data_IF_595626290678
#
_entry.id   IF_595626290678
#
_cell.length_a   1.000
_cell.length_b   1.000
_cell.length_c   1.000
_cell.angle_alpha   90.00
_cell.angle_beta   90.00
_cell.angle_gamma   90.00
#
_symmetry.space_group_name_H-M   'P 1'
#
loop_
_entity.id
_entity.type
_entity.pdbx_description
1 polymer ?
#
# COMPACT_ATOMS: atom_id res chain seq x y z
N UNK A 1 -21.19 34.65 28.45
CA UNK A 1 -20.93 34.86 27.43
C UNK A 1 -20.16 34.05 26.25
N UNK A 2 -20.88 33.41 25.37
CA UNK A 2 -20.42 32.78 24.30
C UNK A 2 -21.45 32.99 23.17
N UNK A 3 -21.18 33.64 21.84
CA UNK A 3 -22.70 33.52 21.29
C UNK A 3 -22.47 32.79 20.15
N UNK A 4 -22.99 32.27 19.41
CA UNK A 4 -23.57 31.62 18.58
C UNK A 4 -23.57 32.04 17.29
N UNK A 5 -23.07 31.25 16.17
CA UNK A 5 -23.37 31.92 14.77
C UNK A 5 -24.82 31.73 14.01
N UNK A 6 -25.34 33.08 13.88
CA UNK A 6 -26.38 32.96 13.09
C UNK A 6 -26.51 32.39 11.71
N UNK A 7 -27.21 31.25 11.38
CA UNK A 7 -27.94 30.82 10.37
C UNK A 7 -28.42 31.58 10.11
N UNK A 8 -28.41 32.60 8.55
CA UNK A 8 -28.76 32.98 7.31
C UNK A 8 -29.73 32.33 6.70
N UNK A 9 -31.41 32.14 6.83
CA UNK A 9 -32.31 31.56 5.73
C UNK A 9 -32.60 32.53 4.21
N UNK A 10 -31.90 32.19 3.16
CA UNK A 10 -32.34 32.49 2.22
C UNK A 10 -33.91 32.78 1.58
N UNK A 11 -33.92 34.51 1.27
CA UNK A 11 -34.86 35.22 0.92
C UNK A 11 -35.55 34.44 -0.23
N UNK A 12 -37.10 33.69 -0.06
CA UNK A 12 -37.94 33.48 -1.11
C UNK A 12 -38.54 34.72 -1.07
N UNK A 13 -38.69 35.68 -2.63
CA UNK A 13 -39.29 36.71 -2.99
C UNK A 13 -40.42 36.20 -3.40
N UNK A 14 -41.92 35.89 -2.61
CA UNK A 14 -43.10 36.06 -3.09
C UNK A 14 -43.63 37.04 -3.21
N UNK A 15 -44.42 37.68 -4.59
CA UNK A 15 -44.68 38.85 -4.58
C UNK A 15 -46.33 39.11 -4.35
N UNK A 16 -46.58 39.21 -3.34
CA UNK A 16 -48.43 39.10 -3.04
C UNK A 16 -49.09 40.19 -4.33
N UNK A 17 -49.90 39.40 -5.12
CA UNK A 17 -50.85 40.24 -6.04
C UNK A 17 -52.40 40.25 -5.16
N UNK A 18 -52.68 41.57 -5.42
CA UNK A 18 -54.06 42.03 -4.98
C UNK A 18 -55.12 41.45 -5.57
N UNK A 19 -56.35 40.61 -4.85
CA UNK A 19 -57.33 40.14 -5.67
C UNK A 19 -58.15 41.49 -5.61
N UNK A 20 -58.88 41.95 -6.76
CA UNK A 20 -59.88 43.28 -6.71
C UNK A 20 -61.41 41.87 -7.88
N UNK A 21 -62.25 41.45 -6.89
CA UNK A 21 -62.88 41.09 -7.47
C UNK A 21 -64.14 41.78 -8.25
N UNK A 22 -64.00 41.96 -10.00
CA UNK A 22 -65.53 42.51 -10.55
C UNK A 22 -65.94 41.59 -11.77
N UNK A 23 -67.03 40.90 -11.30
CA UNK A 23 -67.45 40.33 -11.80
C UNK A 23 -67.63 40.92 -13.46
N UNK A 24 -67.41 40.50 -14.78
CA UNK A 24 -67.89 41.27 -15.81
C UNK A 24 -67.86 39.34 -16.72
N UNK A 25 -68.86 39.28 -17.33
CA UNK A 25 -69.16 38.12 -17.84
C UNK A 25 -68.24 38.40 -19.46
N UNK A 26 -66.88 37.27 -20.01
CA UNK A 26 -66.41 37.26 -20.97
C UNK A 26 -66.84 36.17 -21.15
N UNK A 27 -66.69 35.68 -22.42
CA UNK A 27 -66.59 34.14 -22.85
C UNK A 27 -65.60 33.26 -22.74
N UNK A 28 -65.83 32.44 -23.52
CA UNK A 28 -64.46 31.32 -23.20
C UNK A 28 -62.92 31.75 -23.68
N UNK A 29 -62.21 31.44 -23.12
CA UNK A 29 -60.91 32.65 -23.44
C UNK A 29 -60.51 31.74 -24.26
N UNK A 30 -59.88 32.35 -25.94
CA UNK A 30 -59.21 31.79 -27.14
C UNK A 30 -58.02 31.58 -26.44
N UNK A 31 -57.74 30.25 -27.52
CA UNK A 31 -56.14 29.51 -27.02
C UNK A 31 -55.20 30.17 -28.01
N UNK A 32 -54.92 31.27 -27.71
CA UNK A 32 -54.24 32.15 -28.21
C UNK A 32 -52.67 32.10 -27.67
N UNK A 33 -52.17 31.50 -27.11
CA UNK A 33 -50.49 30.98 -27.72
C UNK A 33 -49.56 30.21 -27.30
N UNK A 34 -49.46 29.44 -28.33
CA UNK A 34 -48.65 28.08 -28.22
C UNK A 34 -46.88 28.51 -27.87
N UNK A 35 -46.71 28.35 -26.76
CA UNK A 35 -45.42 28.76 -26.38
C UNK A 35 -44.26 27.98 -27.53
N UNK A 36 -43.73 29.08 -27.94
CA UNK A 36 -42.67 28.47 -28.99
C UNK A 36 -41.69 26.83 -28.72
N UNK A 37 -42.13 26.18 -29.46
CA UNK A 37 -41.51 24.83 -28.99
C UNK A 37 -39.94 24.84 -29.02
N UNK A 38 -39.63 24.69 -27.54
CA UNK A 38 -37.86 24.93 -27.22
C UNK A 38 -37.42 23.77 -28.53
N UNK A 39 -36.48 24.27 -29.15
CA UNK A 39 -35.38 23.70 -29.55
C UNK A 39 -34.26 22.90 -29.08
N UNK A 40 -34.32 21.70 -29.91
CA UNK A 40 -32.86 20.67 -28.79
C UNK A 40 -31.66 20.91 -29.05
N UNK A 41 -30.81 21.76 -27.85
CA UNK A 41 -29.28 21.96 -28.10
C UNK A 41 -28.61 20.80 -28.50
N UNK A 42 -27.54 21.56 -29.09
CA UNK A 42 -26.36 20.72 -30.09
C UNK A 42 -25.71 19.56 -29.22
N UNK A 43 -25.29 18.18 -29.51
CA UNK A 43 -24.98 17.28 -28.85
C UNK A 43 -23.54 17.75 -28.30
N UNK A 44 -23.33 17.15 -27.37
CA UNK A 44 -21.90 17.71 -26.32
C UNK A 44 -20.68 17.16 -27.22
N UNK A 45 -20.68 15.92 -28.44
CA UNK A 45 -19.80 15.31 -28.83
C UNK A 45 -19.25 16.32 -29.87
N UNK A 46 -20.19 17.43 -30.13
CA UNK A 46 -19.71 18.50 -31.64
C UNK A 46 -18.40 19.03 -30.89
N UNK A 47 -18.67 19.54 -29.55
CA UNK A 47 -17.49 20.17 -28.63
C UNK A 47 -16.61 19.90 -27.89
N UNK A 48 -15.77 18.28 -28.22
CA UNK A 48 -15.30 17.53 -27.40
C UNK A 48 -13.85 17.77 -28.60
N UNK A 49 -13.04 17.85 -27.69
CA UNK A 49 -11.46 17.89 -28.26
C UNK A 49 -11.27 16.27 -28.15
N UNK A 50 -10.28 15.99 -29.41
CA UNK A 50 -9.65 14.62 -29.49
C UNK A 50 -8.75 14.27 -28.03
N UNK A 51 -8.23 14.71 -27.74
CA UNK A 51 -7.28 14.21 -26.20
C UNK A 51 -8.07 14.42 -25.35
N UNK A 52 -9.31 14.70 -25.21
CA UNK A 52 -10.15 14.61 -24.03
C UNK A 52 -9.76 13.71 -22.79
N UNK A 53 -9.27 13.67 -21.56
CA UNK A 53 -9.50 12.66 -20.64
C UNK A 53 -10.93 12.05 -20.68
N UNK A 54 -11.36 11.20 -20.84
CA UNK A 54 -12.76 9.75 -21.24
C UNK A 54 -12.73 9.95 -19.72
N UNK A 55 -12.48 9.60 -19.00
CA UNK A 55 -12.64 9.43 -17.50
C UNK A 55 -13.48 10.49 -16.77
N UNK A 56 -13.21 11.65 -17.43
CA UNK A 56 -14.30 12.32 -16.99
C UNK A 56 -15.24 12.51 -17.57
N UNK A 57 -15.21 12.25 -18.86
CA UNK A 57 -16.80 11.57 -19.87
C UNK A 57 -17.73 11.19 -19.08
N UNK A 58 -17.13 9.67 -18.77
CA UNK A 58 -17.87 9.10 -18.39
C UNK A 58 -17.31 8.36 -16.85
N UNK A 59 -17.99 9.09 -15.94
CA UNK A 59 -16.74 9.13 -14.71
C UNK A 59 -17.39 7.21 -13.77
N UNK A 60 -18.83 7.15 -14.23
CA UNK A 60 -19.19 5.88 -12.97
C UNK A 60 -20.12 5.20 -14.43
N UNK A 61 -20.88 3.84 -13.57
CA UNK A 61 -21.77 2.86 -14.51
C UNK A 61 -22.99 3.98 -15.13
N UNK A 62 -23.16 4.26 -16.66
CA UNK A 62 -24.77 5.03 -16.81
C UNK A 62 -24.74 4.14 -18.02
N UNK A 63 -26.35 4.54 -18.21
CA UNK A 63 -26.95 4.16 -19.60
C UNK A 63 -26.36 4.80 -20.58
N UNK A 64 -25.96 3.93 -21.94
CA UNK A 64 -25.83 5.10 -23.22
C UNK A 64 -25.99 6.10 -23.41
N UNK A 65 -25.36 7.09 -23.71
CA UNK A 65 -25.59 8.87 -23.50
C UNK A 65 -25.39 9.30 -24.93
N UNK A 66 -25.86 9.14 -25.93
CA UNK A 66 -25.93 9.33 -27.45
C UNK A 66 -25.36 10.78 -27.58
N UNK A 67 -25.52 12.00 -26.58
CA UNK A 67 -24.83 13.19 -26.96
C UNK A 67 -23.54 13.35 -26.19
N UNK A 68 -23.35 12.39 -25.20
CA UNK A 68 -21.72 12.21 -24.56
C UNK A 68 -20.76 11.20 -25.54
N UNK A 69 -20.91 10.92 -25.97
CA UNK A 69 -19.97 9.25 -26.92
C UNK A 69 -19.65 9.94 -28.40
N UNK A 70 -19.12 10.37 -28.25
CA UNK A 70 -18.68 10.79 -30.03
C UNK A 70 -18.34 10.16 -31.00
N UNK A 71 -18.33 8.67 -30.32
CA UNK A 71 -18.30 7.61 -31.21
C UNK A 71 -19.49 7.10 -32.23
N UNK A 72 -19.23 6.85 -33.90
CA UNK A 72 -20.32 6.84 -34.47
C UNK A 72 -20.79 5.23 -34.43
N UNK A 73 -21.53 4.81 -33.40
CA UNK A 73 -21.85 3.32 -32.93
C UNK A 73 -23.00 3.13 -33.62
N UNK A 74 -23.22 1.85 -34.57
CA UNK A 74 -24.61 1.67 -35.43
C UNK A 74 -24.88 0.30 -34.47
N UNK A 75 -25.69 -0.38 -34.07
CA UNK A 75 -26.43 -1.92 -33.60
C UNK A 75 -27.99 -2.06 -34.13
N UNK A 76 -28.41 -3.36 -34.30
CA UNK A 76 -29.45 -3.36 -34.99
C UNK A 76 -29.51 -4.26 -36.22
N UNK A 77 -30.36 -5.19 -36.35
CA UNK A 77 -30.83 -5.98 -37.96
C UNK A 77 -30.45 -4.74 -38.75
N UNK A 78 -30.24 -4.90 -39.74
CA UNK A 78 -29.95 -4.35 -41.19
C UNK A 78 -31.39 -4.52 -42.02
N UNK A 79 -31.84 -3.82 -42.77
CA UNK A 79 -33.77 -4.14 -43.09
C UNK A 79 -32.90 -3.68 -45.22
N UNK A 80 -33.30 -5.11 -45.24
CA UNK A 80 -33.49 -5.16 -47.01
C UNK A 80 -31.85 -4.58 -47.03
N UNK A 81 -31.08 -5.47 -46.36
CA UNK A 81 -29.25 -4.91 -47.23
C UNK A 81 -29.14 -3.60 -47.09
N UNK A 82 -30.00 -3.16 -45.91
CA UNK A 82 -29.09 -1.39 -45.38
C UNK A 82 -27.99 -1.64 -44.34
N UNK A 83 -27.47 -0.16 -43.67
CA UNK A 83 -26.60 -0.14 -43.42
C UNK A 83 -27.87 -0.49 -41.24
N UNK A 84 -27.28 -0.82 -40.46
CA UNK A 84 -27.38 -0.80 -39.02
C UNK A 84 -27.72 0.86 -38.60
N UNK A 85 -28.88 0.72 -38.02
CA UNK A 85 -29.54 1.87 -37.22
C UNK A 85 -28.42 3.06 -36.50
N UNK A 86 -28.41 3.61 -36.59
CA UNK A 86 -26.92 4.79 -36.27
C UNK A 86 -27.98 4.79 -34.74
N UNK A 87 -26.99 5.72 -33.86
CA UNK A 87 -26.65 5.93 -32.20
C UNK A 87 -27.86 6.59 -31.91
N UNK A 88 -28.43 7.71 -32.62
CA UNK A 88 -29.56 8.67 -32.39
C UNK A 88 -31.06 7.93 -32.25
N UNK A 89 -31.33 8.02 -30.76
CA UNK A 89 -32.36 6.90 -30.46
C UNK A 89 -32.89 5.51 -30.56
N UNK A 90 -31.85 5.28 -30.34
CA UNK A 90 -31.44 3.24 -30.64
C UNK A 90 -31.52 2.71 -28.98
N UNK A 91 -32.81 2.76 -28.77
CA UNK A 91 -32.73 1.72 -27.75
C UNK A 91 -31.90 0.28 -27.25
N UNK A 92 -31.42 -0.20 -28.13
CA UNK A 92 -30.51 -1.60 -28.26
C UNK A 92 -28.90 -0.78 -27.60
N UNK A 93 -28.39 0.08 -28.31
CA UNK A 93 -27.80 0.82 -27.55
C UNK A 93 -27.86 1.13 -26.01
N UNK A 94 -29.22 1.36 -25.34
CA UNK A 94 -29.74 1.85 -24.17
C UNK A 94 -29.37 0.79 -23.15
N UNK A 95 -30.19 -0.56 -23.97
CA UNK A 95 -30.54 -1.39 -23.04
C UNK A 95 -28.77 -2.85 -22.87
N UNK A 96 -27.72 -2.02 -23.56
CA UNK A 96 -26.57 -3.15 -23.33
C UNK A 96 -25.75 -2.19 -22.13
N UNK A 97 -25.23 -3.56 -20.70
CA UNK A 97 -24.49 -3.30 -19.60
C UNK A 97 -23.27 -2.50 -20.72
N UNK A 98 -22.52 -1.47 -21.16
CA UNK A 98 -21.73 -0.96 -21.29
C UNK A 98 -20.76 -0.65 -20.37
N UNK A 99 -19.88 -0.94 -20.72
CA UNK A 99 -18.50 -1.12 -20.15
C UNK A 99 -17.41 0.77 -20.25
N UNK A 100 -18.11 1.57 -20.90
CA UNK A 100 -17.52 3.19 -20.99
C UNK A 100 -16.74 3.34 -19.78
N UNK A 101 -17.14 3.74 -18.70
CA UNK A 101 -16.41 4.31 -17.30
C UNK A 101 -15.54 3.17 -16.84
N UNK A 102 -14.98 1.39 -17.48
CA UNK A 102 -13.98 1.17 -16.87
C UNK A 102 -13.17 0.74 -18.23
N UNK A 103 -13.15 1.74 -18.81
CA UNK A 103 -11.55 2.09 -19.77
C UNK A 103 -10.56 1.73 -19.07
N UNK A 104 -9.05 1.12 -20.22
CA UNK A 104 -8.05 0.49 -19.29
C UNK A 104 -7.58 1.93 -18.33
N UNK A 105 -7.69 2.97 -19.40
CA UNK A 105 -7.17 4.38 -18.66
C UNK A 105 -7.39 4.96 -17.00
N UNK A 106 -9.22 4.33 -17.49
CA UNK A 106 -9.95 4.31 -15.75
C UNK A 106 -9.50 3.79 -14.83
N UNK A 107 -9.28 2.02 -15.01
CA UNK A 107 -9.01 1.23 -14.45
C UNK A 107 -7.31 1.03 -13.42
N UNK A 108 -6.34 1.98 -14.54
CA UNK A 108 -4.96 2.48 -13.89
C UNK A 108 -5.47 3.54 -12.92
N UNK A 109 -6.27 5.15 -13.24
CA UNK A 109 -6.44 5.84 -12.35
C UNK A 109 -6.99 5.23 -11.13
N UNK A 110 -7.86 4.42 -11.31
CA UNK A 110 -8.77 4.20 -10.31
C UNK A 110 -7.67 3.22 -9.18
N UNK A 111 -7.20 1.94 -9.88
CA UNK A 111 -6.06 1.31 -9.16
C UNK A 111 -5.06 2.60 -8.35
N UNK A 112 -4.67 3.28 -8.95
CA UNK A 112 -3.41 4.05 -8.48
C UNK A 112 -3.88 4.86 -7.44
N UNK A 113 -5.38 5.43 -7.57
CA UNK A 113 -5.71 5.82 -6.39
C UNK A 113 -5.87 5.47 -5.17
N UNK A 114 -6.22 3.73 -4.91
CA UNK A 114 -6.07 3.10 -3.62
C UNK A 114 -5.17 2.34 -3.91
N UNK A 115 -3.77 2.96 -3.26
CA UNK A 115 -2.83 2.16 -2.87
C UNK A 115 -2.81 0.87 -1.64
N UNK A 116 -3.80 0.91 -0.60
CA UNK A 116 -4.27 0.03 0.37
C UNK A 116 -4.52 -1.23 -0.02
N UNK A 117 -5.24 -1.40 -1.43
CA UNK A 117 -5.35 -2.00 -2.58
C UNK A 117 -4.21 -2.92 -2.74
N UNK A 118 -3.27 -2.66 -2.38
CA UNK A 118 -1.88 -3.29 -3.39
C UNK A 118 -0.85 -3.49 -2.61
N UNK A 119 -0.88 -3.57 -1.20
CA UNK A 119 -0.06 -3.13 0.11
C UNK A 119 -0.41 -4.83 0.97
N UNK A 120 0.63 -5.40 1.19
CA UNK A 120 0.09 -6.67 1.97
C UNK A 120 1.37 -6.30 3.29
N UNK A 121 1.10 -5.96 4.46
CA UNK A 121 1.75 -6.57 5.70
C UNK A 121 1.62 -7.90 6.48
N UNK A 122 2.58 -8.05 6.92
CA UNK A 122 2.82 -9.62 7.49
C UNK A 122 3.74 -9.53 8.62
N UNK A 123 3.81 -9.62 9.72
CA UNK A 123 4.40 -9.98 10.85
C UNK A 123 5.44 -10.83 10.93
N UNK A 124 6.30 -11.07 11.00
CA UNK A 124 7.55 -11.90 10.70
C UNK A 124 7.05 -13.61 12.33
N UNK A 125 7.01 -12.28 13.49
CA UNK A 125 6.86 -13.32 14.38
C UNK A 125 5.31 -14.28 14.11
N UNK A 126 4.31 -13.91 13.17
CA UNK A 126 3.42 -14.82 12.78
C UNK A 126 3.40 -16.19 12.14
N UNK A 127 4.72 -15.72 11.79
CA UNK A 127 5.41 -17.42 10.38
C UNK A 127 6.07 -18.19 11.51
N UNK A 128 6.48 -19.57 11.34
CA UNK A 128 6.58 -20.50 12.23
C UNK A 128 8.19 -20.51 11.25
N UNK A 129 8.95 -19.77 11.34
CA UNK A 129 10.34 -19.56 10.58
C UNK A 129 11.63 -19.98 12.40
N UNK A 130 12.97 -20.74 11.78
CA UNK A 130 13.22 -21.10 12.70
C UNK A 130 14.30 -19.63 12.61
N UNK A 131 15.88 -19.46 13.69
CA UNK A 131 16.55 -18.58 13.76
C UNK A 131 17.34 -18.37 12.48
N UNK A 132 17.56 -19.40 11.79
CA UNK A 132 18.42 -19.23 10.62
C UNK A 132 17.54 -18.94 9.03
N UNK A 133 16.10 -19.07 8.65
CA UNK A 133 15.13 -18.86 7.80
C UNK A 133 15.21 -17.46 8.58
N UNK A 134 14.92 -17.06 9.43
CA UNK A 134 14.49 -15.70 10.17
C UNK A 134 15.72 -14.51 9.85
N UNK A 135 16.51 -15.09 9.70
CA UNK A 135 18.16 -14.17 9.45
C UNK A 135 17.89 -13.73 7.88
N UNK A 136 18.01 -15.11 7.44
CA UNK A 136 18.46 -15.40 5.45
C UNK A 136 17.04 -14.37 5.19
N UNK A 137 15.80 -14.30 5.72
CA UNK A 137 14.41 -13.80 5.18
C UNK A 137 14.99 -12.56 5.32
N UNK A 138 15.26 -11.79 6.44
CA UNK A 138 15.55 -10.18 6.48
C UNK A 138 16.85 -9.86 5.88
N UNK A 139 17.85 -10.76 5.50
CA UNK A 139 18.51 -10.23 4.27
C UNK A 139 18.40 -10.46 2.83
N UNK A 140 16.96 -11.30 2.89
CA UNK A 140 16.59 -11.63 1.36
C UNK A 140 15.72 -9.73 1.28
N UNK A 141 14.67 -10.08 2.26
CA UNK A 141 14.07 -8.80 1.93
C UNK A 141 14.64 -7.36 1.99
N UNK A 142 15.74 -7.69 2.81
CA UNK A 142 16.48 -5.94 3.20
C UNK A 142 15.85 -4.86 3.42
N UNK A 143 15.20 -3.59 2.90
CA UNK A 143 14.28 -2.38 2.86
C UNK A 143 13.03 -2.68 3.17
N UNK A 144 12.30 -3.54 2.58
CA UNK A 144 10.99 -3.85 2.84
C UNK A 144 10.52 -4.75 4.44
N UNK A 145 11.81 -5.11 5.01
CA UNK A 145 11.39 -5.53 6.19
C UNK A 145 11.70 -4.16 7.32
N UNK A 146 10.95 -4.08 8.62
CA UNK A 146 10.86 -3.11 9.59
C UNK A 146 11.66 -3.62 11.13
N UNK A 147 12.65 -3.56 11.78
CA UNK A 147 13.08 -4.56 12.97
C UNK A 147 12.18 -3.96 13.83
N UNK A 148 11.68 -2.59 14.33
CA UNK A 148 11.02 -1.89 15.19
C UNK A 148 9.77 -3.16 15.79
N UNK A 149 9.14 -2.85 14.19
CA UNK A 149 7.72 -2.73 14.26
C UNK A 149 7.56 -4.81 13.91
N UNK A 150 8.78 -5.74 13.71
CA UNK A 150 8.54 -6.99 13.51
C UNK A 150 7.83 -7.30 11.65
N UNK A 151 7.75 -6.18 10.89
CA UNK A 151 6.76 -6.08 9.68
C UNK A 151 7.60 -5.52 8.39
N UNK A 152 7.06 -6.93 7.93
CA UNK A 152 7.64 -6.99 6.49
C UNK A 152 6.29 -6.87 5.84
N UNK A 153 6.67 -5.72 4.67
CA UNK A 153 5.89 -5.14 3.65
C UNK A 153 5.91 -5.45 2.53
N UNK A 154 5.23 -5.88 1.34
CA UNK A 154 5.42 -6.57 0.38
C UNK A 154 4.32 -5.88 -0.94
N UNK A 155 4.73 -4.62 -1.27
CA UNK A 155 4.17 -3.82 -2.29
C UNK A 155 3.58 -4.64 -3.56
N UNK A 156 2.94 -4.74 -4.19
CA UNK A 156 2.36 -5.05 -5.29
C UNK A 156 1.69 -4.20 -6.44
N UNK A 157 2.26 -3.77 -7.58
CA UNK A 157 1.29 -2.85 -8.50
C UNK A 157 1.58 -3.34 -9.40
N UNK A 158 2.06 -4.23 -10.25
CA UNK A 158 2.56 -4.82 -11.38
C UNK A 158 1.18 -5.14 -11.93
N UNK A 159 -0.12 -5.63 -11.86
CA UNK A 159 -1.05 -6.28 -12.00
C UNK A 159 -2.36 -5.47 -12.14
N UNK A 160 -3.04 -4.90 -13.44
CA UNK A 160 -4.24 -4.65 -13.11
C UNK A 160 -5.13 -4.53 -11.97
N UNK A 161 -5.53 -6.24 -12.29
CA UNK A 161 -6.46 -6.24 -10.86
C UNK A 161 -6.29 -6.95 -9.64
N UNK A 162 -6.54 -6.43 -8.57
CA UNK A 162 -6.33 -6.86 -7.01
C UNK A 162 -6.17 -8.06 -6.77
N UNK A 163 -6.82 -8.97 -7.64
CA UNK A 163 -6.71 -10.14 -7.20
C UNK A 163 -5.43 -10.97 -7.56
N UNK A 164 -5.05 -10.55 -8.82
CA UNK A 164 -4.09 -10.56 -9.04
C UNK A 164 -2.49 -10.46 -8.59
N UNK A 165 -2.71 -8.95 -7.74
CA UNK A 165 -1.53 -8.36 -6.76
C UNK A 165 -1.46 -9.38 -5.64
N UNK A 166 -2.83 -9.64 -4.95
CA UNK A 166 -2.59 -10.49 -3.94
C UNK A 166 -1.85 -11.75 -3.87
N UNK A 167 -2.47 -12.58 -5.37
CA UNK A 167 -1.79 -14.05 -5.63
C UNK A 167 -0.63 -13.77 -5.76
N UNK A 168 -0.12 -12.40 -6.64
CA UNK A 168 1.75 -12.36 -6.32
C UNK A 168 2.23 -12.35 -5.13
N UNK A 169 1.41 -11.37 -4.28
CA UNK A 169 1.85 -11.21 -3.25
C UNK A 169 2.00 -12.41 -2.19
N UNK A 170 1.13 -13.18 -1.94
CA UNK A 170 1.37 -14.55 -1.75
C UNK A 170 2.28 -15.64 -2.45
N UNK A 171 2.32 -15.62 -3.75
CA UNK A 171 3.08 -15.88 -4.35
C UNK A 171 4.35 -15.46 -3.99
N UNK A 172 4.98 -14.40 -3.78
CA UNK A 172 6.21 -14.06 -3.16
C UNK A 172 6.79 -14.64 -1.74
N UNK A 173 5.93 -14.08 -1.29
CA UNK A 173 5.37 -14.83 0.56
C UNK A 173 6.31 -16.18 0.50
N UNK A 174 5.15 -17.09 -0.52
CA UNK A 174 5.77 -18.42 -0.54
C UNK A 174 6.89 -18.96 -0.81
N UNK A 175 7.27 -18.13 -1.84
CA UNK A 175 8.74 -18.12 -2.45
C UNK A 175 9.98 -18.17 -1.28
N UNK A 176 9.27 -16.72 -0.69
CA UNK A 176 10.58 -16.12 0.11
C UNK A 176 10.83 -17.27 1.64
N UNK A 177 9.64 -18.09 1.90
CA UNK A 177 9.44 -18.77 2.95
C UNK A 177 10.54 -19.84 2.44
N UNK A 178 9.66 -20.37 1.41
CA UNK A 178 10.59 -21.88 0.97
C UNK A 178 12.61 -21.43 0.98
N UNK A 179 12.61 -20.46 0.12
CA UNK A 179 13.77 -19.68 0.42
C UNK A 179 14.55 -19.88 1.23
N UNK A 180 14.21 -19.10 2.35
CA UNK A 180 14.60 -18.89 3.41
C UNK A 180 15.08 -20.17 4.38
N UNK A 181 14.39 -21.08 4.56
CA UNK A 181 14.58 -22.37 4.60
C UNK A 181 15.83 -23.34 4.01
N UNK A 182 16.23 -22.89 2.98
CA UNK A 182 17.56 -24.03 2.29
C UNK A 182 18.38 -23.00 3.00
N UNK A 183 19.13 -24.23 2.81
CA UNK A 183 20.57 -24.00 3.41
C UNK A 183 21.73 -24.22 2.34
N UNK A 184 22.25 -23.40 1.45
CA UNK A 184 23.15 -23.11 0.54
C UNK A 184 24.40 -23.55 0.69
N UNK A 185 25.25 -24.28 -0.07
CA UNK A 185 27.20 -24.69 0.21
C UNK A 185 27.66 -23.08 1.33
N UNK A 186 27.26 -21.84 -0.01
CA UNK A 186 27.76 -20.97 0.12
C UNK A 186 27.51 -20.09 1.73
N UNK A 187 26.11 -20.39 2.05
CA UNK A 187 26.38 -19.75 3.07
C UNK A 187 26.94 -20.34 4.38
N UNK A 188 28.06 -21.11 4.45
CA UNK A 188 28.92 -21.25 4.84
C UNK A 188 30.42 -20.79 5.11
N UNK A 189 30.28 -20.09 4.34
CA UNK A 189 31.36 -19.07 3.70
C UNK A 189 31.21 -17.74 4.34
N UNK A 190 29.75 -17.39 5.18
CA UNK A 190 29.65 -15.37 5.52
C UNK A 190 31.05 -15.28 6.91
N UNK A 191 31.58 -14.27 6.42
CA UNK A 191 32.43 -13.45 7.21
C UNK A 191 31.54 -12.90 8.11
N UNK A 192 32.46 -12.59 9.09
CA UNK A 192 32.10 -11.75 10.27
C UNK A 192 31.46 -10.49 10.16
N UNK A 193 31.62 -9.74 9.08
CA UNK A 193 31.20 -8.30 8.24
C UNK A 193 29.66 -9.03 7.81
N UNK A 194 29.32 -10.02 7.37
CA UNK A 194 27.92 -10.27 7.20
C UNK A 194 27.50 -10.99 8.09
N UNK A 195 27.42 -11.25 9.24
CA UNK A 195 26.93 -11.44 10.79
C UNK A 195 25.99 -10.26 10.78
N UNK A 196 24.68 -10.49 11.55
CA UNK A 196 24.01 -9.21 11.80
C UNK A 196 23.76 -9.44 13.28
N UNK A 197 24.62 -9.72 13.88
CA UNK A 197 24.45 -9.74 15.46
C UNK A 197 26.37 -10.36 15.70
N UNK A 198 26.51 -9.54 16.74
CA UNK A 198 28.05 -9.99 16.89
C UNK A 198 27.94 -11.60 17.68
N UNK A 199 28.89 -12.20 17.54
CA UNK A 199 29.10 -13.81 18.19
C UNK A 199 30.23 -13.35 19.16
N UNK A 200 30.23 -13.82 20.07
CA UNK A 200 31.80 -13.81 21.18
C UNK A 200 32.46 -15.14 20.63
N UNK A 201 32.10 -15.99 20.34
CA UNK A 201 32.47 -17.13 19.94
C UNK A 201 33.62 -16.98 18.97
N UNK A 202 34.52 -17.73 19.01
CA UNK A 202 36.06 -17.12 17.80
C UNK A 202 36.36 -16.10 17.31
N UNK A 203 35.63 -15.14 17.96
CA UNK A 203 36.17 -13.42 18.00
C UNK A 203 37.32 -12.68 18.30
N UNK A 204 38.03 -12.31 18.08
CA UNK A 204 39.06 -11.39 18.63
C UNK A 204 39.14 -11.11 19.96
N UNK A 205 37.94 -11.08 20.27
CA UNK A 205 37.79 -10.13 21.92
C UNK A 205 37.88 -11.57 22.80
N UNK A 206 37.48 -12.30 22.32
CA UNK A 206 37.64 -14.07 22.74
C UNK A 206 39.45 -14.42 23.02
N UNK A 207 40.00 -14.46 21.73
CA UNK A 207 41.40 -14.66 21.29
C UNK A 207 42.31 -13.72 22.39
N UNK A 208 41.62 -12.36 22.51
CA UNK A 208 42.56 -11.10 23.75
C UNK A 208 42.61 -11.84 24.99
N UNK A 209 40.70 -11.97 25.73
CA UNK A 209 40.92 -12.50 26.71
C UNK A 209 41.59 -13.91 27.14
N UNK A 210 41.41 -14.92 26.44
CA UNK A 210 42.39 -15.60 26.38
C UNK A 210 43.71 -15.73 26.64
N UNK A 211 44.67 -14.80 25.73
CA UNK A 211 45.53 -14.28 25.65
C UNK A 211 46.12 -13.85 26.83
N UNK A 212 45.11 -13.10 27.60
CA UNK A 212 45.72 -12.01 29.01
C UNK A 212 45.67 -13.16 29.82
N UNK A 213 44.67 -14.03 30.31
CA UNK A 213 44.10 -15.18 31.19
C UNK A 213 45.59 -15.89 31.52
N UNK A 214 46.04 -16.84 29.80
CA UNK A 214 47.18 -17.46 29.28
C UNK A 214 48.64 -16.87 30.34
N UNK A 215 48.68 -15.74 30.16
CA UNK A 215 49.78 -15.22 30.87
C UNK A 215 49.62 -14.74 32.31
N UNK A 216 48.21 -14.63 32.64
CA UNK A 216 48.17 -14.33 33.91
C UNK A 216 48.51 -15.39 34.80
N UNK A 217 48.28 -16.76 34.25
CA UNK A 217 47.47 -18.14 34.89
C UNK A 217 48.16 -19.29 34.40
N UNK A 218 49.26 -18.91 33.63
CA UNK A 218 49.96 -19.77 32.97
C UNK A 218 49.58 -20.99 32.48
N UNK A 219 48.35 -20.71 31.56
CA UNK A 219 47.51 -22.26 31.79
C UNK A 219 47.73 -22.77 30.16
N UNK A 220 48.01 -24.21 29.74
CA UNK A 220 47.92 -24.62 29.03
C UNK A 220 46.76 -24.76 27.94
N UNK A 221 46.54 -25.45 26.99
CA UNK A 221 45.19 -25.70 25.86
C UNK A 221 44.21 -26.79 27.00
N UNK A 222 44.65 -27.63 27.46
CA UNK A 222 43.85 -28.09 28.22
C UNK A 222 42.95 -27.27 29.21
N UNK A 223 42.90 -25.70 29.52
CA UNK A 223 42.75 -25.07 30.41
C UNK A 223 42.04 -23.93 30.10
N UNK A 224 42.14 -24.11 28.70
CA UNK A 224 41.34 -22.97 28.14
C UNK A 224 39.87 -23.38 27.89
N UNK A 225 39.07 -24.55 27.66
CA UNK A 225 37.83 -24.64 28.00
C UNK A 225 37.31 -24.98 29.58
N UNK A 226 38.38 -24.91 30.80
CA UNK A 226 37.85 -24.59 31.94
C UNK A 226 37.98 -23.07 31.95
N UNK A 227 38.78 -22.46 31.81
CA UNK A 227 39.05 -21.09 31.73
C UNK A 227 37.26 -20.76 31.48
N UNK A 228 36.81 -20.67 29.90
CA UNK A 228 35.56 -20.07 29.49
C UNK A 228 34.40 -20.90 30.39
N UNK A 229 34.46 -21.52 31.38
CA UNK A 229 33.69 -22.27 32.09
C UNK A 229 33.43 -20.92 33.04
N UNK A 230 34.53 -20.53 33.39
CA UNK A 230 34.54 -19.92 34.28
C UNK A 230 33.16 -18.31 34.74
N UNK A 231 32.75 -17.67 35.60
CA UNK A 231 31.70 -16.84 35.98
C UNK A 231 32.27 -15.68 35.63
N UNK A 232 33.41 -15.29 35.84
CA UNK A 232 33.72 -14.07 35.43
C UNK A 232 34.07 -13.55 33.84
N UNK A 233 34.87 -14.70 33.21
CA UNK A 233 34.71 -14.81 31.83
C UNK A 233 33.25 -15.04 30.85
N UNK A 234 32.39 -15.41 31.88
CA UNK A 234 30.87 -15.37 30.84
C UNK A 234 30.27 -13.61 31.58
N UNK A 235 30.48 -13.39 32.56
CA UNK A 235 30.32 -11.74 32.34
C UNK A 235 31.02 -10.80 31.65
N UNK A 236 32.17 -11.01 31.58
CA UNK A 236 32.60 -10.56 30.19
C UNK A 236 32.30 -11.28 29.15
N UNK A 237 31.95 -11.81 28.25
CA UNK A 237 31.43 -12.56 27.25
C UNK A 237 29.82 -11.72 27.05
N UNK A 238 29.13 -12.07 28.04
CA UNK A 238 27.57 -10.95 28.40
C UNK A 238 27.70 -9.55 28.01
N UNK A 239 28.81 -8.91 28.76
CA UNK A 239 28.84 -7.33 28.81
C UNK A 239 29.26 -7.07 27.50
N UNK A 240 30.04 -7.87 26.99
CA UNK A 240 30.82 -7.84 25.21
C UNK A 240 29.39 -8.16 24.09
N UNK A 241 28.90 -8.84 24.62
CA UNK A 241 27.92 -9.35 23.31
C UNK A 241 26.87 -8.27 23.26
N UNK A 242 26.26 -7.72 24.57
CA UNK A 242 25.55 -6.47 24.69
C UNK A 242 25.84 -5.33 24.03
N UNK A 243 27.04 -4.83 24.80
CA UNK A 243 27.92 -3.79 23.96
C UNK A 243 27.52 -3.55 22.63
N UNK A 244 28.01 -4.67 22.22
CA UNK A 244 27.79 -5.27 20.43
C UNK A 244 26.51 -5.15 19.37
N UNK A 245 25.71 -5.60 20.82
CA UNK A 245 24.27 -5.99 19.81
C UNK A 245 23.23 -4.89 19.92
N UNK A 246 23.38 -4.61 21.22
CA UNK A 246 22.28 -3.25 22.04
C UNK A 246 22.63 -1.73 21.38
N UNK A 247 24.39 -2.05 21.73
CA UNK A 247 25.06 -0.47 21.22
C UNK A 247 25.26 0.41 22.57
N UNK A 248 25.55 1.33 22.61
CA UNK A 248 26.70 1.49 23.56
C UNK A 248 25.65 2.82 24.40
N UNK A 249 25.83 2.60 25.87
CA UNK A 249 24.75 2.67 26.15
C UNK A 249 25.90 3.10 27.90
N UNK A 250 25.57 4.12 28.86
CA UNK A 250 25.84 4.57 30.16
C UNK A 250 26.05 3.25 30.73
N UNK A 251 24.60 2.46 30.63
CA UNK A 251 24.89 1.09 31.43
C UNK A 251 25.53 0.06 30.69
N UNK A 252 25.22 -0.38 29.42
CA UNK A 252 26.07 -0.99 29.07
C UNK A 252 28.32 -0.81 29.07
N UNK A 253 28.31 0.19 29.16
CA UNK A 253 29.81 0.77 29.41
C UNK A 253 30.20 0.31 30.70
N UNK A 254 29.16 0.51 31.72
CA UNK A 254 29.50 0.28 33.67
C UNK A 254 29.60 -0.93 33.65
N UNK A 255 28.98 -1.98 33.21
CA UNK A 255 28.96 -3.38 33.25
C UNK A 255 30.04 -3.85 32.44
N UNK A 256 30.50 -3.59 31.46
CA UNK A 256 31.80 -4.18 30.81
C UNK A 256 32.97 -3.54 31.47
N UNK A 257 33.10 -2.45 32.14
CA UNK A 257 34.13 -1.99 32.87
C UNK A 257 34.18 -2.76 34.09
N UNK A 258 33.24 -3.30 34.93
CA UNK A 258 32.92 -3.61 36.15
C UNK A 258 33.04 -5.61 35.99
N UNK A 259 33.02 -6.26 34.70
CA UNK A 259 33.22 -7.21 34.04
C UNK A 259 34.85 -7.45 33.89
N UNK A 260 35.35 -6.73 32.67
CA UNK A 260 36.32 -6.65 32.91
C UNK A 260 37.66 -6.26 34.43
N UNK A 261 37.07 -5.45 35.54
CA UNK A 261 37.87 -5.12 36.52
C UNK A 261 37.67 -7.09 37.36
N UNK A 262 36.41 -7.72 37.37
CA UNK A 262 36.52 -9.09 38.10
C UNK A 262 37.44 -9.72 37.04
N UNK A 263 37.31 -9.87 35.79
CA UNK A 263 38.23 -10.52 35.25
C UNK A 263 39.98 -10.97 35.05
N UNK A 264 40.08 -9.24 35.51
CA UNK A 264 41.60 -8.93 35.68
C UNK A 264 42.14 -8.80 37.59
N UNK A 265 40.87 -9.69 38.24
CA UNK A 265 41.45 -9.25 39.56
C UNK A 265 41.85 -7.76 39.86
N UNK A 266 41.14 -6.65 39.44
CA UNK A 266 41.45 -5.35 39.93
C UNK A 266 40.39 -4.88 40.55
#
# INVERSE_FOLDING_TARGET
>A
MIRSPLFRPRATYATALSTNNSSQNKGFPDRGNIRPRRAAGDPRTDRMPVDQDWTAVYPTAAPFRQGSVPLPVRIGFPVKRGVPPEKKGNLELVKIPNFLHLTPAAIKKHSEANPSARIVHLRLSSLNLDDHARKKMVKLVGERYCKETDTLTITTDSCPVRQQNYDYAMYLLTVLCHESWKVEAWESEKTVADMEEYSWENSPSQKNALSTLDLVWAAGEAVREELLGRPEVQEYRDSVTRLKNEGESEGSVLQYREAVKKLLNL
#
